data_IF_659549369140
#
_entry.id   IF_659549369140
#
_cell.length_a   1.000
_cell.length_b   1.000
_cell.length_c   1.000
_cell.angle_alpha   90.00
_cell.angle_beta   90.00
_cell.angle_gamma   90.00
#
_symmetry.space_group_name_H-M   'P 1'
#
loop_
_entity.id
_entity.type
_entity.pdbx_description
1 polymer ?
#
# COMPACT_ATOMS: atom_id res chain seq x y z
N UNK A 1 15.23 -11.56 -34.67
CA UNK A 1 16.93 -10.90 -34.37
C UNK A 1 16.45 -9.53 -33.63
N UNK A 2 17.25 -8.99 -32.75
CA UNK A 2 17.19 -8.27 -31.69
C UNK A 2 17.89 -6.73 -32.00
N UNK A 3 17.22 -5.99 -31.57
CA UNK A 3 17.70 -4.47 -32.53
C UNK A 3 18.92 -4.15 -32.27
N UNK A 4 19.55 -3.43 -32.60
CA UNK A 4 21.00 -2.78 -32.43
C UNK A 4 20.97 -2.12 -31.12
N UNK A 5 20.06 -1.22 -30.97
CA UNK A 5 20.09 -0.52 -29.84
C UNK A 5 19.79 -1.12 -28.64
N UNK A 6 19.25 -2.61 -28.53
CA UNK A 6 18.90 -2.86 -27.53
C UNK A 6 19.96 -4.08 -26.91
N UNK A 7 21.20 -4.42 -28.02
CA UNK A 7 22.07 -4.95 -27.83
C UNK A 7 22.71 -4.40 -27.40
N UNK A 8 23.47 -3.02 -27.45
CA UNK A 8 24.16 -2.05 -27.24
C UNK A 8 24.15 -1.40 -25.73
N UNK A 9 22.78 -1.49 -25.74
CA UNK A 9 22.47 -1.33 -23.86
C UNK A 9 22.72 -2.60 -22.80
N UNK A 10 22.59 -3.37 -23.94
CA UNK A 10 22.56 -4.88 -22.53
C UNK A 10 23.92 -5.15 -22.27
N UNK A 11 24.89 -4.75 -23.04
CA UNK A 11 26.32 -4.85 -22.92
C UNK A 11 26.86 -3.83 -22.75
N UNK A 12 26.33 -2.79 -22.49
CA UNK A 12 26.98 -1.58 -21.74
C UNK A 12 26.63 -1.91 -20.13
N UNK A 13 25.41 -2.40 -20.03
CA UNK A 13 25.09 -2.64 -18.53
C UNK A 13 25.71 -3.91 -18.17
N UNK A 14 25.91 -4.87 -18.99
CA UNK A 14 26.41 -6.25 -18.19
C UNK A 14 27.90 -5.99 -18.17
N UNK A 15 29.00 -4.81 -18.80
CA UNK A 15 29.89 -4.19 -18.20
C UNK A 15 30.10 -3.67 -17.30
N UNK A 16 29.31 -2.62 -17.04
CA UNK A 16 29.12 -1.80 -15.76
C UNK A 16 29.02 -3.18 -14.67
N UNK A 17 27.90 -3.44 -14.69
CA UNK A 17 27.98 -4.58 -13.88
C UNK A 17 29.33 -5.34 -13.68
N UNK A 18 30.02 -5.59 -14.06
CA UNK A 18 31.58 -6.39 -14.28
C UNK A 18 30.76 -8.38 -14.56
N UNK A 19 29.52 -7.98 -15.50
CA UNK A 19 29.33 -9.87 -15.20
C UNK A 19 30.16 -10.15 -16.65
N UNK A 20 30.39 -9.43 -17.77
CA UNK A 20 31.34 -9.38 -18.90
C UNK A 20 32.38 -8.25 -19.23
N UNK A 21 32.97 -8.84 -20.09
CA UNK A 21 34.57 -7.97 -20.52
C UNK A 21 33.52 -7.31 -22.04
N UNK A 22 34.27 -6.22 -22.46
CA UNK A 22 34.22 -5.76 -23.52
C UNK A 22 34.35 -6.71 -24.87
N UNK A 23 35.45 -7.21 -24.61
CA UNK A 23 35.81 -8.22 -25.58
C UNK A 23 34.82 -9.35 -25.54
N UNK A 24 34.13 -9.91 -24.12
CA UNK A 24 33.22 -11.01 -24.48
C UNK A 24 31.49 -10.47 -24.89
N UNK A 25 31.40 -9.25 -25.21
CA UNK A 25 30.31 -8.77 -25.39
C UNK A 25 29.93 -8.67 -27.08
N UNK A 26 31.40 -8.11 -27.32
CA UNK A 26 31.78 -8.55 -28.90
C UNK A 26 31.67 -9.58 -29.62
N UNK A 27 31.73 -10.73 -28.52
CA UNK A 27 32.54 -12.38 -29.52
C UNK A 27 30.97 -12.95 -29.29
N UNK A 28 29.93 -11.98 -28.42
CA UNK A 28 28.58 -12.83 -28.47
C UNK A 28 27.62 -12.11 -29.42
N UNK A 29 28.30 -11.21 -30.37
CA UNK A 29 27.52 -10.37 -31.27
C UNK A 29 28.55 -9.82 -32.48
N UNK A 30 29.09 -11.13 -33.36
CA UNK A 30 29.86 -10.81 -34.75
C UNK A 30 29.05 -10.53 -35.76
N UNK A 31 28.01 -10.18 -35.78
CA UNK A 31 27.40 -9.95 -37.10
C UNK A 31 27.05 -8.06 -36.74
N UNK A 32 27.18 -7.73 -35.98
CA UNK A 32 27.50 -6.25 -35.24
C UNK A 32 28.28 -5.79 -34.85
N UNK A 33 29.73 -6.54 -34.40
CA UNK A 33 30.68 -5.97 -33.96
C UNK A 33 31.52 -5.05 -33.87
N UNK A 34 31.55 -4.53 -35.62
CA UNK A 34 32.50 -3.37 -36.28
C UNK A 34 31.55 -1.74 -35.83
N UNK A 35 30.35 -1.95 -35.79
CA UNK A 35 29.14 -1.29 -35.40
C UNK A 35 29.35 -0.63 -34.05
N UNK A 36 29.21 -1.66 -32.80
CA UNK A 36 29.20 -2.43 -31.51
C UNK A 36 30.59 -1.40 -30.72
N UNK A 37 31.73 -1.92 -31.19
CA UNK A 37 32.96 -1.70 -30.36
C UNK A 37 33.20 -0.30 -30.18
N UNK A 38 33.05 0.93 -30.88
CA UNK A 38 33.20 2.18 -30.92
C UNK A 38 32.31 2.86 -29.85
N UNK A 39 31.09 2.65 -29.96
CA UNK A 39 30.06 2.95 -29.41
C UNK A 39 29.80 2.49 -27.97
N UNK A 40 30.57 1.46 -27.82
CA UNK A 40 30.53 0.55 -26.43
C UNK A 40 31.92 1.04 -25.34
N UNK A 41 33.02 1.14 -26.17
CA UNK A 41 33.90 2.16 -25.93
C UNK A 41 33.38 3.63 -25.49
N UNK A 42 33.16 4.15 -26.37
CA UNK A 42 32.53 5.65 -25.70
C UNK A 42 31.92 5.38 -24.37
N UNK A 43 30.81 4.67 -24.86
CA UNK A 43 29.40 4.64 -23.36
C UNK A 43 30.18 4.30 -22.09
N UNK A 44 31.27 3.40 -22.22
CA UNK A 44 32.05 3.08 -20.80
C UNK A 44 32.88 4.06 -20.42
N UNK A 45 33.16 4.88 -21.27
CA UNK A 45 34.54 6.10 -20.69
C UNK A 45 33.89 7.53 -20.45
N UNK A 46 32.23 7.74 -20.52
CA UNK A 46 31.28 8.44 -20.25
C UNK A 46 31.19 8.31 -18.52
N UNK A 47 31.96 8.74 -17.49
CA UNK A 47 32.04 9.29 -16.38
C UNK A 47 30.36 9.44 -16.07
N UNK A 48 30.04 8.56 -15.22
CA UNK A 48 28.44 8.99 -14.69
C UNK A 48 29.17 10.60 -13.40
N UNK A 49 28.71 11.45 -13.51
CA UNK A 49 28.99 13.23 -13.15
C UNK A 49 27.75 12.74 -11.42
N UNK A 50 29.25 12.90 -10.89
CA UNK A 50 28.63 12.84 -9.30
C UNK A 50 27.56 13.84 -9.47
N UNK A 51 26.41 13.34 -8.33
CA UNK A 51 25.02 14.36 -8.34
C UNK A 51 25.75 15.94 -7.59
N UNK A 52 26.33 16.63 -8.31
CA UNK A 52 26.63 18.15 -8.02
C UNK A 52 25.47 19.25 -6.99
N UNK A 53 25.29 18.29 -5.87
CA UNK A 53 24.61 19.24 -5.01
C UNK A 53 25.16 20.95 -4.68
N UNK A 54 24.60 21.83 -4.40
CA UNK A 54 25.30 23.14 -4.75
C UNK A 54 25.10 23.40 -2.92
N UNK A 55 26.35 24.19 -2.82
CA UNK A 55 26.98 24.31 -1.16
C UNK A 55 26.14 25.33 -0.32
N UNK A 56 25.62 24.80 1.05
CA UNK A 56 24.67 25.39 1.92
C UNK A 56 24.55 27.12 1.26
N UNK A 57 25.73 27.24 1.50
CA UNK A 57 26.75 28.70 1.39
C UNK A 57 25.93 29.47 0.28
N UNK A 58 26.23 28.58 -1.12
CA UNK A 58 25.75 29.09 -2.52
C UNK A 58 24.19 29.39 -2.26
N UNK A 59 23.64 27.93 -1.78
CA UNK A 59 21.72 28.23 -1.81
C UNK A 59 21.32 29.60 -1.06
N UNK A 60 22.05 29.64 -0.09
CA UNK A 60 21.51 31.08 1.13
C UNK A 60 22.02 32.11 0.04
N UNK A 61 22.73 32.26 -0.47
CA UNK A 61 23.18 33.58 -1.34
C UNK A 61 22.45 34.02 -2.34
N UNK A 62 22.21 32.83 -3.28
CA UNK A 62 20.75 32.68 -4.39
C UNK A 62 19.70 33.31 -3.99
N UNK A 63 19.39 32.62 -3.10
CA UNK A 63 17.53 32.95 -2.34
C UNK A 63 17.76 34.38 -1.72
N UNK A 64 18.76 34.92 -1.49
CA UNK A 64 19.02 36.00 -1.31
C UNK A 64 19.14 36.86 -2.31
N UNK A 65 19.83 36.62 -3.08
CA UNK A 65 19.65 37.54 -4.60
C UNK A 65 18.63 37.36 -5.37
N UNK A 66 17.77 36.60 -5.21
CA UNK A 66 16.51 35.95 -5.69
C UNK A 66 15.30 36.84 -5.22
N UNK A 67 15.45 36.92 -3.95
CA UNK A 67 14.72 38.23 -3.01
C UNK A 67 14.74 39.52 -3.25
N UNK A 68 15.80 39.89 -3.38
CA UNK A 68 15.85 40.80 -3.60
C UNK A 68 15.37 41.30 -4.97
N UNK A 69 15.70 40.83 -6.01
CA UNK A 69 14.74 41.19 -7.79
C UNK A 69 13.59 40.83 -7.10
N UNK A 70 12.97 40.30 -6.28
CA UNK A 70 11.57 40.23 -6.30
C UNK A 70 10.66 41.38 -5.49
N UNK A 71 11.72 41.86 -4.47
CA UNK A 71 10.92 43.35 -3.71
C UNK A 71 11.19 44.63 -4.83
N UNK A 72 11.69 44.80 -5.93
CA UNK A 72 11.64 45.76 -6.80
C UNK A 72 10.58 45.78 -7.52
N UNK A 73 10.02 44.80 -7.46
CA UNK A 73 8.36 44.75 -8.35
C UNK A 73 7.67 44.81 -7.50
N UNK A 74 7.10 46.08 -7.58
CA UNK A 74 5.86 46.35 -7.11
C UNK A 74 4.51 45.62 -7.34
N UNK A 75 3.75 45.34 -6.35
CA UNK A 75 2.47 44.30 -7.21
C UNK A 75 1.37 44.92 -7.72
N UNK A 76 1.39 45.00 -9.22
CA UNK A 76 0.47 45.24 -10.19
C UNK A 76 -0.86 44.81 -9.81
N UNK A 77 -1.94 45.45 -9.56
CA UNK A 77 -3.00 45.49 -9.34
C UNK A 77 -3.90 45.31 -8.06
N UNK A 78 -4.41 46.12 -7.79
CA UNK A 78 -5.76 46.16 -6.60
C UNK A 78 -6.54 46.59 -7.44
N UNK A 79 -7.95 45.08 -6.65
CA UNK A 79 -9.61 45.51 -6.88
C UNK A 79 -9.84 44.61 -8.46
N UNK A 80 -11.00 44.73 -8.33
CA UNK A 80 -11.96 43.49 -9.30
C UNK A 80 -13.02 44.16 -9.45
N UNK A 81 -13.98 43.75 -10.60
CA UNK A 81 -15.22 43.89 -11.52
C UNK A 81 -15.15 44.85 -12.68
N UNK A 82 -14.55 45.21 -13.13
CA UNK A 82 -14.79 46.70 -14.06
C UNK A 82 -14.79 46.20 -15.51
N UNK A 83 -15.24 44.67 -16.00
CA UNK A 83 -15.05 44.55 -17.41
C UNK A 83 -16.05 43.78 -18.32
N UNK A 84 -17.37 43.84 -17.28
CA UNK A 84 -18.28 42.93 -18.24
C UNK A 84 -19.53 43.85 -18.99
N UNK A 85 -18.85 45.17 -18.74
CA UNK A 85 -19.56 46.57 -20.07
C UNK A 85 -18.32 47.00 -20.97
N UNK A 86 -18.09 46.59 -21.74
CA UNK A 86 -17.98 47.71 -23.10
C UNK A 86 -17.49 46.61 -23.77
N UNK A 87 -18.45 46.43 -24.76
CA UNK A 87 -19.45 46.63 -25.91
C UNK A 87 -18.40 46.60 -27.61
N UNK A 88 -19.05 45.13 -27.63
CA UNK A 88 -19.79 45.23 -29.55
C UNK A 88 -18.90 46.20 -30.20
N UNK A 89 -17.75 45.87 -30.92
CA UNK A 89 -17.87 45.96 -32.24
C UNK A 89 -16.97 44.32 -33.47
N UNK A 90 -17.98 44.55 -34.50
CA UNK A 90 -17.16 42.95 -35.17
C UNK A 90 -15.82 43.16 -35.31
N UNK A 91 -14.53 42.03 -34.77
CA UNK A 91 -13.41 42.45 -35.32
C UNK A 91 -13.35 41.74 -36.50
N UNK A 92 -12.49 41.83 -37.49
CA UNK A 92 -12.05 41.90 -39.02
C UNK A 92 -11.36 40.64 -39.02
N UNK A 93 -11.80 39.26 -40.06
CA UNK A 93 -10.64 38.27 -40.21
C UNK A 93 -9.48 38.47 -40.20
N UNK A 94 -9.01 37.72 -39.00
CA UNK A 94 -7.63 37.07 -38.39
C UNK A 94 -7.57 35.90 -38.85
N UNK A 95 -6.17 36.15 -39.97
CA UNK A 95 -5.86 34.66 -40.78
C UNK A 95 -5.46 33.49 -39.76
N UNK A 96 -6.26 32.58 -40.26
CA UNK A 96 -5.57 31.10 -39.37
C UNK A 96 -4.09 31.00 -39.45
N UNK A 97 -3.99 31.00 -37.75
CA UNK A 97 -2.72 30.23 -37.16
C UNK A 97 -3.11 29.18 -37.50
N UNK A 98 -2.36 28.25 -38.00
CA UNK A 98 -2.38 26.61 -38.66
C UNK A 98 -2.18 26.23 -36.64
N UNK A 99 -3.07 25.29 -36.63
CA UNK A 99 -3.30 24.93 -35.49
C UNK A 99 -1.87 24.10 -34.81
N UNK A 100 -1.15 23.41 -35.64
CA UNK A 100 0.43 23.48 -35.24
C UNK A 100 1.26 24.65 -34.64
N UNK A 101 1.06 25.93 -34.69
CA UNK A 101 1.65 26.85 -34.11
C UNK A 101 1.74 26.96 -33.33
N UNK A 102 -0.14 26.54 -32.48
CA UNK A 102 -0.79 27.07 -31.37
C UNK A 102 0.02 25.67 -30.34
N UNK A 103 -0.21 24.25 -30.98
CA UNK A 103 0.12 23.38 -30.37
C UNK A 103 2.15 23.32 -29.93
N UNK A 104 2.83 24.43 -31.46
CA UNK A 104 4.01 24.54 -30.81
C UNK A 104 4.61 25.62 -29.70
N UNK A 105 3.88 26.33 -29.43
CA UNK A 105 3.38 27.26 -28.82
C UNK A 105 3.12 27.04 -27.08
N UNK A 106 2.28 26.23 -27.04
CA UNK A 106 1.89 25.14 -25.56
C UNK A 106 2.95 24.12 -25.40
N UNK A 107 3.33 23.50 -26.54
CA UNK A 107 4.76 22.80 -25.99
C UNK A 107 5.99 23.25 -25.56
N UNK A 108 6.45 24.67 -25.86
CA UNK A 108 7.18 25.52 -25.97
C UNK A 108 7.13 26.32 -24.64
N UNK A 109 6.02 26.41 -24.23
CA UNK A 109 5.76 27.40 -22.59
C UNK A 109 5.56 26.27 -22.11
N UNK A 110 5.25 24.56 -22.03
CA UNK A 110 5.48 23.50 -20.96
C UNK A 110 7.16 23.52 -20.79
N UNK A 111 7.67 23.37 -22.01
CA UNK A 111 9.35 23.08 -21.91
C UNK A 111 10.04 23.96 -21.10
N UNK A 112 9.61 25.20 -21.14
CA UNK A 112 10.84 26.17 -20.91
C UNK A 112 10.00 26.20 -19.44
N UNK A 113 8.81 25.88 -18.55
CA UNK A 113 8.48 25.47 -17.50
C UNK A 113 9.26 24.44 -17.01
N UNK A 114 9.40 23.43 -17.94
CA UNK A 114 9.36 22.14 -17.89
C UNK A 114 10.33 21.64 -17.47
N UNK A 115 10.99 20.76 -16.56
CA UNK A 115 12.04 20.16 -16.39
C UNK A 115 12.40 20.02 -14.68
N UNK A 116 13.07 21.01 -14.26
CA UNK A 116 12.79 21.61 -12.56
C UNK A 116 11.44 21.69 -12.21
N UNK A 117 10.51 21.99 -12.76
CA UNK A 117 9.05 22.16 -11.99
C UNK A 117 8.34 20.81 -12.04
N UNK A 118 8.43 20.00 -12.66
CA UNK A 118 7.96 18.21 -12.58
C UNK A 118 8.86 17.50 -11.75
N UNK A 119 10.00 17.78 -11.54
CA UNK A 119 11.28 16.98 -10.56
C UNK A 119 10.60 18.04 -9.23
N UNK A 120 10.92 19.15 -8.82
CA UNK A 120 9.81 19.80 -7.62
C UNK A 120 8.77 19.26 -7.11
N UNK A 121 7.63 19.18 -8.10
CA UNK A 121 6.65 18.85 -7.91
C UNK A 121 6.45 17.49 -6.86
N UNK A 122 7.12 16.42 -7.77
CA UNK A 122 7.48 14.81 -7.11
C UNK A 122 7.39 15.06 -5.38
N UNK A 123 8.21 16.00 -4.84
CA UNK A 123 7.91 16.29 -3.60
C UNK A 123 7.09 17.01 -3.03
N UNK A 124 6.37 17.54 -3.46
CA UNK A 124 5.07 18.29 -2.93
C UNK A 124 4.18 17.42 -2.62
N UNK A 125 3.52 18.03 -1.25
CA UNK A 125 2.40 17.37 -0.11
C UNK A 125 1.35 18.10 -0.41
N UNK A 126 0.06 17.32 -0.20
CA UNK A 126 -1.13 17.94 -0.16
C UNK A 126 -1.10 18.97 0.71
N UNK A 127 -2.13 20.16 -0.23
CA UNK A 127 -1.97 21.25 0.69
C UNK A 127 -0.92 22.14 -0.31
N UNK A 128 0.24 21.86 -1.06
CA UNK A 128 1.66 22.32 -1.77
C UNK A 128 1.10 23.18 -2.71
N UNK A 129 1.75 24.02 -3.21
CA UNK A 129 1.05 24.92 -4.60
C UNK A 129 1.60 24.30 -5.76
N UNK A 130 2.77 23.27 -5.85
CA UNK A 130 2.28 21.94 -6.77
C UNK A 130 1.84 21.40 -7.05
N UNK A 131 1.47 20.81 -5.68
CA UNK A 131 0.49 19.21 -5.66
C UNK A 131 -0.34 19.13 -7.03
N UNK A 132 -1.64 20.15 -7.48
CA UNK A 132 -2.26 19.92 -8.37
C UNK A 132 -1.26 19.42 -10.08
N UNK A 133 -0.22 19.85 -10.13
CA UNK A 133 0.73 19.42 -11.25
C UNK A 133 1.28 18.06 -10.69
N UNK A 134 1.53 17.62 -9.91
CA UNK A 134 1.89 16.25 -8.94
C UNK A 134 0.59 15.37 -9.46
N UNK A 135 -0.75 15.68 -9.17
CA UNK A 135 -1.22 15.15 -9.63
C UNK A 135 -2.05 14.58 -11.03
N UNK A 136 -1.86 16.08 -12.03
CA UNK A 136 -1.84 16.03 -12.77
C UNK A 136 -1.02 15.22 -13.97
N UNK A 137 0.11 15.09 -13.45
CA UNK A 137 1.57 14.17 -14.23
C UNK A 137 0.93 12.33 -13.91
N UNK A 138 0.54 12.08 -12.89
CA UNK A 138 0.13 10.82 -12.10
C UNK A 138 -1.46 10.74 -13.43
N UNK A 139 -1.88 11.54 -13.63
CA UNK A 139 -3.64 10.92 -14.70
C UNK A 139 -2.67 10.60 -16.19
N UNK A 140 -1.60 12.05 -16.52
CA UNK A 140 -0.62 11.61 -17.30
C UNK A 140 -0.07 10.04 -17.66
N UNK A 141 0.44 9.76 -16.15
CA UNK A 141 0.95 7.92 -16.63
C UNK A 141 -0.28 7.14 -16.29
N UNK A 142 -1.45 7.21 -15.84
CA UNK A 142 -2.76 5.87 -15.85
C UNK A 142 -3.12 6.44 -17.71
N UNK A 143 -2.45 7.14 -18.83
CA UNK A 143 -3.29 7.64 -19.51
C UNK A 143 -2.39 6.20 -20.26
N UNK A 144 -0.72 6.09 -20.18
CA UNK A 144 0.07 5.34 -20.92
C UNK A 144 -0.81 3.89 -21.25
N UNK A 145 -0.11 3.70 -22.61
CA UNK A 145 -0.64 2.30 -22.78
C UNK A 145 -0.56 1.19 -21.79
N UNK A 146 -1.08 -0.09 -21.73
CA UNK A 146 -1.03 -1.16 -20.82
C UNK A 146 -2.62 -1.55 -20.59
N UNK A 147 -2.44 -3.19 -20.41
CA UNK A 147 -3.64 -4.13 -19.77
C UNK A 147 -4.07 -3.29 -18.20
N UNK A 148 -4.93 -3.65 -18.03
CA UNK A 148 -5.79 -3.46 -16.53
C UNK A 148 -4.19 -3.89 -15.76
N UNK A 149 -3.83 -4.83 -15.59
CA UNK A 149 -2.91 -5.66 -14.88
C UNK A 149 -2.13 -4.78 -14.70
N UNK A 150 -1.10 -3.64 -15.80
CA UNK A 150 -0.52 -2.81 -15.48
C UNK A 150 -0.97 -1.79 -15.21
N UNK A 151 -2.15 -1.43 -14.93
CA UNK A 151 -2.96 0.36 -14.65
C UNK A 151 -3.35 -0.29 -13.36
N UNK A 152 -3.58 -1.23 -12.91
CA UNK A 152 -3.36 -1.79 -11.57
C UNK A 152 -1.90 -1.22 -10.85
N UNK A 153 -1.29 -2.03 -10.98
CA UNK A 153 0.20 -1.36 -10.59
C UNK A 153 0.58 -0.16 -10.44
N UNK A 154 0.41 0.58 -11.75
CA UNK A 154 0.56 2.34 -11.71
C UNK A 154 -0.13 2.62 -10.28
N UNK A 155 -1.81 2.33 -10.53
CA UNK A 155 -2.19 2.34 -9.40
C UNK A 155 -2.20 2.36 -8.15
N UNK A 156 -1.56 1.12 -7.88
CA UNK A 156 -1.32 0.99 -6.18
C UNK A 156 0.10 1.43 -6.24
N UNK A 157 1.05 1.92 -6.80
CA UNK A 157 2.34 2.98 -6.72
C UNK A 157 1.85 4.37 -6.22
N UNK A 158 0.01 4.86 -6.85
CA UNK A 158 -0.12 5.88 -5.92
C UNK A 158 -0.32 6.06 -4.78
N UNK A 159 -0.97 4.80 -4.58
CA UNK A 159 -1.45 4.47 -3.65
C UNK A 159 0.03 4.49 -2.23
N UNK A 160 0.47 3.80 -2.72
CA UNK A 160 1.81 3.83 -1.66
C UNK A 160 2.48 5.14 -1.65
N UNK A 161 2.69 5.83 -2.54
CA UNK A 161 3.04 7.55 -2.50
C UNK A 161 1.63 8.21 -1.89
N UNK A 162 0.72 8.22 -1.55
CA UNK A 162 0.02 8.78 -0.97
C UNK A 162 0.36 8.39 0.51
N UNK A 163 0.42 7.63 0.91
CA UNK A 163 0.72 6.98 2.96
C UNK A 163 2.37 7.55 3.02
N UNK A 164 3.22 7.47 2.15
CA UNK A 164 4.12 8.45 2.03
C UNK A 164 4.32 10.02 2.82
N UNK A 165 2.98 10.64 1.78
CA UNK A 165 2.92 11.84 2.32
C UNK A 165 1.98 11.80 3.10
N UNK A 166 0.89 11.20 3.92
CA UNK A 166 0.57 11.10 4.90
C UNK A 166 1.15 11.65 6.12
N UNK A 167 2.46 10.19 6.13
CA UNK A 167 3.68 10.63 7.09
C UNK A 167 4.05 11.59 7.29
N UNK A 168 4.78 12.51 5.90
CA UNK A 168 5.43 13.45 6.45
C UNK A 168 4.36 14.38 6.75
N UNK A 169 3.59 14.22 5.65
CA UNK A 169 2.29 15.30 6.91
C UNK A 169 2.21 15.27 8.09
N UNK A 170 2.31 14.34 8.72
CA UNK A 170 1.80 14.04 10.27
C UNK A 170 3.45 14.23 11.47
N UNK A 171 4.47 13.97 10.20
CA UNK A 171 5.94 14.62 10.66
C UNK A 171 5.86 15.93 10.99
N UNK A 172 5.88 16.68 9.78
CA UNK A 172 5.57 18.47 9.95
C UNK A 172 4.53 19.06 10.77
N UNK A 173 3.68 17.75 11.22
CA UNK A 173 2.13 18.94 11.74
C UNK A 173 1.36 19.34 11.17
N UNK A 174 1.05 18.98 9.95
CA UNK A 174 0.19 19.63 8.61
C UNK A 174 -0.71 19.40 8.83
N UNK A 175 -1.53 18.90 9.72
CA UNK A 175 -2.89 17.69 9.89
C UNK A 175 -3.77 18.31 9.19
N UNK A 176 -4.18 19.95 8.96
CA UNK A 176 -4.87 20.06 8.20
C UNK A 176 -5.32 19.12 6.73
N UNK A 177 -4.23 18.98 6.02
CA UNK A 177 -3.47 18.63 4.82
C UNK A 177 -4.39 17.11 4.96
N UNK A 178 -3.93 16.33 5.80
CA UNK A 178 -3.94 14.46 6.01
C UNK A 178 -5.17 14.02 5.16
N UNK A 179 -6.58 14.72 5.38
CA UNK A 179 -7.73 14.05 4.53
C UNK A 179 -7.51 13.94 3.62
N UNK A 180 -7.14 15.28 2.41
CA UNK A 180 -6.79 15.25 0.97
C UNK A 180 -5.72 13.56 0.68
N UNK A 181 -4.40 13.74 1.66
CA UNK A 181 -3.70 12.46 1.14
C UNK A 181 -4.60 11.36 1.56
N UNK A 182 -5.83 11.17 2.37
CA UNK A 182 -6.27 9.97 3.07
C UNK A 182 -7.22 9.58 1.66
N UNK A 183 -8.06 10.88 1.26
CA UNK A 183 -8.93 10.78 -0.30
C UNK A 183 -8.29 10.29 -1.57
N UNK A 184 -7.12 10.95 -1.72
CA UNK A 184 -6.26 10.03 -2.81
C UNK A 184 -5.56 9.09 -2.66
N UNK A 185 -5.08 8.48 -0.91
CA UNK A 185 -5.43 6.75 -0.74
C UNK A 185 -6.08 6.28 -0.89
N UNK A 186 -7.65 6.48 -0.90
CA UNK A 186 -8.43 5.46 -0.89
C UNK A 186 -9.23 5.64 -2.36
N UNK A 187 -9.05 6.83 -2.94
CA UNK A 187 -9.04 7.05 -4.66
C UNK A 187 -8.17 5.80 -5.31
N UNK A 188 -6.76 6.24 -5.02
CA UNK A 188 -5.83 5.18 -5.64
C UNK A 188 -6.25 3.77 -5.14
N UNK A 189 -6.27 3.07 -4.25
CA UNK A 189 -6.61 1.80 -3.56
C UNK A 189 -8.10 1.43 -4.17
N UNK A 190 -8.75 2.06 -4.31
CA UNK A 190 -9.93 2.00 -5.34
C UNK A 190 -9.85 1.82 -6.70
N UNK A 191 -9.27 2.29 -7.34
CA UNK A 191 -8.75 2.25 -9.40
C UNK A 191 -7.87 1.03 -8.80
N UNK A 192 -6.85 0.29 -8.11
CA UNK A 192 -6.54 -0.76 -8.48
C UNK A 192 -7.69 -1.91 -8.16
N UNK A 193 -8.10 -1.94 -7.09
CA UNK A 193 -8.97 -3.06 -6.77
C UNK A 193 -9.58 -3.39 -7.89
N UNK A 194 -10.39 -2.05 -8.50
CA UNK A 194 -11.41 -2.37 -9.62
C UNK A 194 -10.68 -2.64 -11.18
N UNK A 195 -9.06 -2.36 -11.12
CA UNK A 195 -8.50 -2.68 -12.02
C UNK A 195 -7.77 -4.23 -12.46
N UNK A 196 -7.87 -5.01 -11.00
CA UNK A 196 -7.33 -6.31 -10.91
C UNK A 196 -8.73 -7.09 -11.17
N UNK A 197 -9.75 -6.89 -10.81
CA UNK A 197 -11.32 -7.20 -10.93
C UNK A 197 -11.10 -7.32 -12.43
N UNK A 198 -11.58 -6.29 -13.05
CA UNK A 198 -11.04 -6.10 -14.86
C UNK A 198 -10.58 -6.94 -15.23
N UNK A 199 -9.42 -7.08 -14.87
CA UNK A 199 -7.89 -7.42 -15.42
C UNK A 199 -8.30 -9.27 -15.43
N UNK A 200 -8.93 -9.93 -14.16
CA UNK A 200 -9.84 -11.06 -13.72
C UNK A 200 -11.04 -11.73 -15.08
N UNK A 201 -11.57 -10.61 -14.79
CA UNK A 201 -12.79 -10.97 -15.82
C UNK A 201 -12.53 -10.89 -17.84
N UNK A 202 -11.41 -10.49 -17.85
CA UNK A 202 -10.59 -10.70 -19.01
C UNK A 202 -9.66 -11.80 -19.17
N UNK A 203 -9.82 -12.35 -18.51
CA UNK A 203 -8.80 -13.87 -18.00
C UNK A 203 -7.20 -13.66 -18.02
N UNK A 204 -7.06 -12.05 -17.85
CA UNK A 204 -5.47 -12.21 -17.62
C UNK A 204 -5.06 -12.50 -16.30
N UNK A 205 -3.60 -12.98 -15.95
CA UNK A 205 -3.13 -13.51 -14.85
C UNK A 205 -3.41 -12.29 -13.89
N UNK A 206 -3.51 -12.15 -12.50
CA UNK A 206 -3.82 -11.56 -11.85
C UNK A 206 -3.13 -11.65 -10.45
N UNK A 207 -2.48 -12.97 -10.23
CA UNK A 207 -1.89 -13.82 -9.08
C UNK A 207 -0.59 -12.83 -8.20
N UNK A 208 -0.21 -12.62 -9.70
CA UNK A 208 1.11 -11.64 -9.04
C UNK A 208 0.58 -10.07 -8.53
N UNK A 209 0.10 -9.37 -9.61
CA UNK A 209 -0.38 -7.75 -8.88
C UNK A 209 -1.48 -8.30 -7.49
N UNK A 210 -2.47 -9.34 -7.42
CA UNK A 210 -2.87 -9.48 -5.78
C UNK A 210 -1.87 -9.46 -4.89
N UNK A 211 -0.98 -10.25 -5.33
CA UNK A 211 -0.11 -10.71 -4.15
C UNK A 211 0.58 -9.67 -3.46
N UNK A 212 1.04 -8.81 -4.71
CA UNK A 212 1.75 -7.28 -4.36
C UNK A 212 0.53 -6.31 -3.58
N UNK A 213 -0.61 -6.24 -3.75
CA UNK A 213 -1.82 -5.72 -3.04
C UNK A 213 -1.61 -5.97 -1.80
N UNK A 214 -2.07 -7.62 -1.80
CA UNK A 214 -1.96 -7.84 -0.30
C UNK A 214 -0.78 -7.21 0.36
N UNK A 215 0.26 -8.09 0.18
CA UNK A 215 1.64 -6.95 0.90
C UNK A 215 1.77 -5.61 0.98
N UNK A 216 1.26 -4.77 0.17
CA UNK A 216 1.90 -3.28 -0.21
C UNK A 216 0.50 -2.87 1.04
N UNK A 217 -0.76 -2.99 1.13
CA UNK A 217 -1.86 -3.12 2.06
C UNK A 217 -1.45 -3.52 3.35
N UNK A 218 -0.55 -4.33 3.43
CA UNK A 218 0.18 -5.11 4.63
C UNK A 218 1.10 -3.57 5.56
N UNK A 219 1.81 -3.04 4.84
CA UNK A 219 3.33 -2.20 4.62
C UNK A 219 2.50 -1.22 5.23
N UNK A 220 1.78 -0.35 4.07
CA UNK A 220 0.39 0.72 4.65
C UNK A 220 -0.14 0.97 6.02
N UNK A 221 -1.11 -0.61 6.16
CA UNK A 221 -1.65 -0.58 7.94
C UNK A 221 -0.40 -0.39 8.39
N UNK A 222 0.69 -0.54 8.82
CA UNK A 222 1.74 -0.81 9.61
C UNK A 222 2.60 0.64 9.90
N UNK A 223 2.11 1.60 8.40
CA UNK A 223 2.66 3.00 8.61
C UNK A 223 1.16 3.51 9.08
N UNK A 224 0.38 3.52 8.64
CA UNK A 224 -0.84 3.97 9.36
C UNK A 224 -0.97 3.59 10.92
N UNK A 225 -0.86 2.67 10.97
CA UNK A 225 -0.58 2.51 12.83
C UNK A 225 0.46 3.45 13.37
N UNK A 226 1.50 3.84 13.00
CA UNK A 226 2.45 4.71 13.19
C UNK A 226 2.32 6.26 13.28
N UNK A 227 1.58 6.47 11.92
CA UNK A 227 1.08 7.46 12.37
C UNK A 227 -0.43 8.27 13.09
N UNK A 228 -1.05 7.14 13.50
CA UNK A 228 -2.13 6.86 14.24
C UNK A 228 -1.55 7.47 15.74
N UNK A 229 -0.19 6.90 15.72
CA UNK A 229 0.14 6.97 17.20
C UNK A 229 0.75 8.50 17.48
N UNK A 230 1.12 8.95 16.21
CA UNK A 230 1.96 10.17 16.20
C UNK A 230 0.75 11.41 16.57
N UNK A 231 -0.13 11.05 15.59
CA UNK A 231 -1.31 12.52 15.62
C UNK A 231 -2.37 12.63 16.60
N UNK A 232 -2.75 13.98 17.12
CA UNK A 232 -3.45 14.22 17.96
C UNK A 232 -4.54 13.83 17.50
N UNK A 233 -6.17 13.63 18.86
CA UNK A 233 -6.87 13.19 18.58
C UNK A 233 -7.73 13.73 17.49
N UNK A 234 -8.16 14.82 17.45
CA UNK A 234 -8.75 15.44 16.14
C UNK A 234 -8.29 14.80 14.45
N UNK A 235 -7.38 14.32 14.22
CA UNK A 235 -6.60 13.37 13.12
C UNK A 235 -6.23 12.37 13.22
N UNK A 236 -6.66 11.64 14.43
CA UNK A 236 -6.70 10.47 14.53
C UNK A 236 -7.90 9.65 13.77
N UNK A 237 -9.35 10.51 13.58
CA UNK A 237 -10.81 9.50 12.79
C UNK A 237 -10.08 9.39 11.51
N UNK A 238 -9.73 10.20 10.70
CA UNK A 238 -8.76 10.34 9.82
C UNK A 238 -8.00 9.24 8.97
N UNK A 239 -6.92 8.72 9.94
CA UNK A 239 -6.66 8.10 10.36
C UNK A 239 -6.95 6.86 10.18
N UNK A 240 -7.84 6.38 10.91
CA UNK A 240 -8.72 5.51 11.52
C UNK A 240 -9.36 5.13 10.34
N UNK A 241 -10.06 5.61 9.39
CA UNK A 241 -10.41 5.33 8.18
C UNK A 241 -10.00 5.10 7.44
N UNK A 242 -8.53 5.41 6.74
CA UNK A 242 -7.15 5.19 5.92
C UNK A 242 -6.67 3.69 6.34
N UNK A 243 -6.66 3.39 7.81
CA UNK A 243 -6.53 2.09 8.15
C UNK A 243 -7.40 0.76 7.94
N UNK A 244 -9.35 1.47 8.05
CA UNK A 244 -10.33 0.34 7.54
C UNK A 244 -9.82 0.37 5.75
N UNK A 245 -9.54 1.21 5.11
CA UNK A 245 -9.97 1.39 3.66
C UNK A 245 -8.46 0.16 3.52
N UNK A 246 -7.33 0.44 3.88
CA UNK A 246 -6.23 -0.43 3.81
C UNK A 246 -6.23 -2.12 4.11
N UNK A 247 -6.95 -2.55 5.58
CA UNK A 247 -7.87 -3.39 5.56
C UNK A 247 -8.88 -4.17 4.45
N UNK A 248 -9.83 -3.13 4.06
CA UNK A 248 -10.77 -3.78 3.53
C UNK A 248 -10.17 -4.00 2.33
N UNK A 249 -8.62 -3.33 1.59
CA UNK A 249 -8.57 -3.79 0.39
C UNK A 249 -7.38 -4.89 0.28
N UNK A 250 -6.81 -5.08 1.77
CA UNK A 250 -6.18 -6.28 1.98
C UNK A 250 -7.55 -7.44 1.78
N UNK A 251 -7.65 -7.61 2.12
CA UNK A 251 -9.02 -9.03 2.70
C UNK A 251 -9.48 -9.32 1.24
N UNK A 252 -10.10 -8.21 0.52
CA UNK A 252 -10.40 -8.07 -0.86
C UNK A 252 -9.37 -9.00 -1.79
N UNK A 253 -8.24 -8.41 -1.69
CA UNK A 253 -7.34 -8.81 -2.73
C UNK A 253 -6.60 -10.07 -2.20
N UNK A 254 -6.75 -10.25 -1.09
CA UNK A 254 -6.86 -12.10 -0.11
C UNK A 254 -7.17 -12.87 -0.67
N UNK A 255 -8.56 -12.88 -0.88
CA UNK A 255 -9.70 -13.15 -1.41
C UNK A 255 -9.59 -13.55 -2.69
N UNK A 256 -9.01 -12.66 -3.62
CA UNK A 256 -8.83 -12.75 -4.63
C UNK A 256 -7.42 -14.19 -5.00
N UNK A 257 -6.57 -13.34 -4.04
CA UNK A 257 -5.53 -14.32 -4.20
C UNK A 257 -5.33 -16.01 -3.86
N UNK A 258 -6.81 -16.26 -3.26
CA UNK A 258 -6.53 -17.56 -1.96
C UNK A 258 -7.41 -18.32 -3.43
N UNK A 259 -8.03 -17.72 -5.06
CA UNK A 259 -8.88 -17.83 -5.39
C UNK A 259 -7.65 -18.91 -6.79
N UNK A 260 -6.46 -18.00 -7.00
CA UNK A 260 -5.29 -18.60 -7.76
C UNK A 260 -4.38 -18.96 -7.26
N UNK A 261 -4.32 -19.20 -6.10
CA UNK A 261 -2.84 -20.07 -5.42
C UNK A 261 -3.50 -19.64 -3.72
N UNK A 262 -4.01 -20.47 -3.13
CA UNK A 262 -4.61 -20.80 -2.05
C UNK A 262 -3.09 -20.93 -0.92
N UNK A 263 -2.40 -21.28 -1.03
CA UNK A 263 -1.03 -21.42 -0.57
C UNK A 263 -0.41 -20.57 -0.24
N UNK A 264 -0.07 -19.13 -1.27
CA UNK A 264 0.49 -18.15 -1.10
C UNK A 264 -0.53 -17.22 -0.59
N UNK A 265 -2.15 -17.50 -0.36
CA UNK A 265 -2.42 -16.62 0.66
C UNK A 265 -2.55 -16.57 1.89
N UNK A 266 -2.35 -17.94 2.00
CA UNK A 266 -1.88 -18.24 3.64
C UNK A 266 -0.88 -17.73 4.01
N UNK A 267 0.27 -18.15 3.72
CA UNK A 267 1.52 -17.72 3.89
C UNK A 267 1.45 -16.03 4.23
N UNK A 268 1.28 -15.53 3.19
CA UNK A 268 1.39 -14.12 3.51
C UNK A 268 0.41 -12.99 4.19
N UNK A 269 -1.12 -14.44 4.54
CA UNK A 269 -1.94 -14.03 5.52
C UNK A 269 -1.04 -14.15 7.18
N UNK A 270 -0.49 -15.24 6.96
CA UNK A 270 0.21 -15.77 8.51
C UNK A 270 1.31 -14.81 8.86
N UNK A 271 2.35 -14.45 7.67
CA UNK A 271 3.22 -13.35 7.72
C UNK A 271 2.65 -11.90 8.11
N UNK A 272 1.44 -11.43 7.75
CA UNK A 272 0.68 -10.22 8.65
C UNK A 272 0.45 -10.38 9.55
N UNK A 273 -0.22 -11.58 10.22
CA UNK A 273 -0.57 -11.62 11.71
C UNK A 273 0.54 -11.73 12.50
N UNK A 274 1.79 -12.56 11.89
CA UNK A 274 2.96 -12.60 12.99
C UNK A 274 3.54 -10.77 13.03
N UNK A 275 3.38 -9.62 11.68
CA UNK A 275 3.44 -8.48 12.24
C UNK A 275 2.55 -7.87 13.47
N UNK A 276 1.02 -8.08 13.65
CA UNK A 276 -0.02 -7.19 14.30
C UNK A 276 0.83 -8.06 15.62
N UNK A 277 1.18 -9.14 16.16
CA UNK A 277 1.71 -9.63 17.15
C UNK A 277 2.88 -8.61 17.28
N UNK A 278 3.81 -8.77 16.77
CA UNK A 278 4.92 -7.77 16.66
C UNK A 278 4.86 -6.55 17.27
N UNK A 279 3.81 -5.60 16.39
CA UNK A 279 2.98 -4.38 16.55
C UNK A 279 2.54 -4.27 18.11
N UNK A 280 2.01 -5.41 18.57
CA UNK A 280 1.09 -5.48 20.28
C UNK A 280 2.86 -5.92 20.94
N UNK A 281 3.42 -6.40 20.35
CA UNK A 281 5.13 -6.11 21.50
C UNK A 281 5.86 -4.95 21.59
N UNK A 282 5.56 -4.28 20.23
CA UNK A 282 6.55 -2.80 20.45
C UNK A 282 5.50 -1.63 20.80
N UNK A 283 4.52 -1.89 20.81
CA UNK A 283 3.76 -0.77 22.00
C UNK A 283 2.87 -1.57 22.76
N UNK A 284 3.96 -2.04 24.07
CA UNK A 284 3.04 -3.22 25.10
C UNK A 284 2.56 -2.85 25.83
N UNK A 285 2.73 -0.99 26.32
CA UNK A 285 1.99 -0.66 27.11
C UNK A 285 0.90 0.45 27.06
N UNK A 286 1.21 0.83 25.46
CA UNK A 286 -0.18 1.11 25.17
C UNK A 286 -1.49 0.33 24.69
N UNK A 287 -2.22 1.11 25.81
CA UNK A 287 -3.34 -0.31 25.82
C UNK A 287 -4.41 0.37 24.04
N UNK A 288 -4.62 1.54 23.89
CA UNK A 288 -5.07 1.62 22.77
C UNK A 288 -4.63 0.83 21.05
N UNK A 289 -3.45 1.00 21.08
CA UNK A 289 -2.96 0.27 20.26
C UNK A 289 -2.54 -1.41 20.35
N UNK A 290 -2.58 -1.91 21.34
CA UNK A 290 -2.52 -3.20 21.65
C UNK A 290 -4.13 -3.93 21.68
N UNK A 291 -5.10 -2.79 21.89
CA UNK A 291 -6.67 -3.59 21.51
C UNK A 291 -6.62 -3.45 19.83
N UNK A 292 -5.93 -2.45 19.32
CA UNK A 292 -6.23 -2.29 17.43
C UNK A 292 -5.30 -3.43 17.35
N UNK A 293 -4.10 -3.48 17.31
CA UNK A 293 -3.25 -4.78 16.82
C UNK A 293 -4.01 -6.18 17.18
N UNK A 294 -4.34 -6.21 17.80
CA UNK A 294 -5.22 -7.41 18.43
C UNK A 294 -6.54 -7.76 17.59
N UNK A 295 -7.59 -6.66 17.16
CA UNK A 295 -8.21 -6.59 16.63
C UNK A 295 -8.18 -7.01 14.97
N UNK A 296 -7.14 -6.45 14.57
CA UNK A 296 -6.83 -6.62 13.27
C UNK A 296 -6.25 -8.01 13.01
N UNK A 297 -5.49 -8.72 14.07
CA UNK A 297 -4.98 -10.14 14.38
C UNK A 297 -6.03 -11.05 14.14
N UNK A 298 -7.11 -10.89 15.15
CA UNK A 298 -8.28 -11.64 14.71
C UNK A 298 -8.98 -11.50 13.70
N UNK A 299 -9.23 -10.65 12.65
CA UNK A 299 -9.64 -10.10 11.75
C UNK A 299 -8.97 -10.75 10.90
N UNK A 300 -7.63 -11.10 10.52
CA UNK A 300 -6.76 -12.30 9.74
C UNK A 300 -6.99 -13.33 10.15
N UNK A 301 -7.05 -13.95 11.40
CA UNK A 301 -7.11 -15.17 11.72
C UNK A 301 -8.92 -15.89 11.42
N UNK A 302 -9.47 -15.08 11.42
CA UNK A 302 -11.19 -15.44 11.11
C UNK A 302 -10.86 -15.39 9.48
N UNK A 303 -10.31 -14.58 8.92
CA UNK A 303 -9.99 -14.94 7.28
C UNK A 303 -8.97 -16.05 6.92
N UNK A 304 -8.50 -16.46 7.71
CA UNK A 304 -8.22 -17.78 7.30
C UNK A 304 -9.20 -18.94 7.31
N UNK A 305 -10.30 -18.85 7.66
CA UNK A 305 -11.36 -19.92 7.73
C UNK A 305 -12.33 -19.81 6.39
N UNK A 306 -12.04 -18.28 6.16
CA UNK A 306 -12.46 -17.81 4.70
C UNK A 306 -11.75 -18.67 3.40
N UNK A 307 -10.39 -18.77 3.60
CA UNK A 307 -9.32 -18.75 2.80
C UNK A 307 -10.17 -20.63 2.51
N UNK A 308 -10.15 -21.01 3.48
CA UNK A 308 -10.54 -22.50 3.71
C UNK A 308 -11.36 -22.53 2.67
N UNK A 309 -12.36 -21.92 3.31
CA UNK A 309 -13.88 -22.24 2.33
C UNK A 309 -13.74 -21.96 0.98
N UNK A 310 -12.96 -20.69 0.71
CA UNK A 310 -12.60 -20.74 -0.96
C UNK A 310 -11.96 -21.66 -1.53
N UNK A 311 -11.17 -21.99 -1.19
CA UNK A 311 -10.53 -23.60 -1.79
C UNK A 311 -11.16 -24.67 -1.79
N UNK A 312 -12.47 -24.93 -0.60
CA UNK A 312 -13.20 -25.80 -1.02
C UNK A 312 -14.18 -25.98 -1.73
N UNK A 313 -14.91 -24.46 -2.44
CA UNK A 313 -15.90 -24.58 -3.25
C UNK A 313 -15.48 -24.00 -4.40
N UNK A 314 -13.88 -24.05 -4.92
CA UNK A 314 -13.14 -24.22 -5.57
C UNK A 314 -12.31 -25.95 -5.77
N UNK A 315 -12.94 -27.10 -4.96
CA UNK A 315 -12.51 -28.13 -5.07
C UNK A 315 -11.29 -28.25 -5.23
N UNK A 316 -10.11 -27.37 -4.01
CA UNK A 316 -8.78 -27.56 -3.83
C UNK A 316 -8.54 -28.71 -2.58
N UNK A 317 -7.02 -29.37 -2.82
CA UNK A 317 -7.27 -30.14 -1.72
C UNK A 317 -6.03 -29.01 -0.85
N UNK A 318 -7.36 -28.89 0.52
CA UNK A 318 -6.96 -28.11 1.68
C UNK A 318 -5.71 -28.36 2.63
N UNK A 319 -5.31 -30.07 2.41
CA UNK A 319 -4.44 -30.51 3.30
C UNK A 319 -3.26 -29.50 4.12
N UNK A 320 -3.11 -29.61 2.82
CA UNK A 320 -1.21 -28.22 3.15
C UNK A 320 -1.74 -27.12 3.91
N UNK A 321 -2.98 -26.51 3.34
CA UNK A 321 -2.97 -25.12 3.83
C UNK A 321 -3.45 -25.41 5.29
N UNK A 322 -4.56 -26.02 5.93
CA UNK A 322 -5.03 -26.32 7.24
C UNK A 322 -3.55 -26.64 8.25
N UNK A 323 -2.40 -27.04 7.34
CA UNK A 323 -0.98 -27.84 8.26
C UNK A 323 -0.84 -26.45 8.72
N UNK A 324 -0.47 -25.53 7.33
CA UNK A 324 0.19 -24.51 7.70
C UNK A 324 -0.43 -23.61 8.90
N UNK A 325 -1.74 -23.85 8.70
CA UNK A 325 -2.75 -22.21 9.74
C UNK A 325 -2.45 -23.18 11.33
N UNK A 326 -2.50 -24.37 11.44
CA UNK A 326 -2.14 -25.27 12.63
C UNK A 326 -0.54 -24.95 13.27
N UNK A 327 0.16 -25.32 12.33
CA UNK A 327 1.59 -24.70 12.99
C UNK A 327 1.62 -23.11 13.30
N UNK A 328 1.24 -22.34 12.62
CA UNK A 328 1.36 -20.87 12.62
C UNK A 328 0.88 -20.44 13.65
N UNK A 329 -0.69 -20.76 14.43
CA UNK A 329 -1.57 -20.79 15.52
C UNK A 329 -0.43 -21.19 16.46
N UNK A 330 0.12 -22.57 16.84
CA UNK A 330 1.08 -22.62 17.13
C UNK A 330 2.20 -21.50 18.26
N UNK A 331 2.72 -21.12 16.72
CA UNK A 331 3.42 -19.82 16.81
C UNK A 331 2.80 -18.59 17.63
N UNK A 332 1.84 -18.29 17.23
CA UNK A 332 1.04 -17.14 17.25
C UNK A 332 0.49 -17.41 18.77
N UNK A 333 -0.20 -18.45 19.19
CA UNK A 333 -0.27 -18.98 21.09
C UNK A 333 1.00 -18.73 21.62
N UNK A 334 2.28 -19.35 21.49
CA UNK A 334 3.02 -18.80 22.24
C UNK A 334 3.40 -17.45 22.61
N UNK A 335 3.29 -16.81 21.31
CA UNK A 335 3.71 -14.99 21.06
C UNK A 335 2.55 -14.22 22.10
N UNK A 336 1.71 -14.75 21.77
CA UNK A 336 0.76 -14.70 23.08
C UNK A 336 1.12 -14.37 24.34
N UNK A 337 0.97 -15.78 24.70
CA UNK A 337 1.80 -16.10 26.09
C UNK A 337 2.95 -15.42 26.27
N UNK A 338 4.14 -15.24 26.03
CA UNK A 338 5.18 -13.74 26.01
C UNK A 338 4.64 -12.53 26.35
N UNK A 339 3.49 -11.62 25.56
CA UNK A 339 3.04 -10.73 26.02
C UNK A 339 1.88 -10.74 27.06
N UNK A 340 1.35 -11.64 27.21
CA UNK A 340 0.19 -11.65 28.19
C UNK A 340 0.94 -11.18 29.70
N UNK A 341 1.83 -11.49 30.40
CA UNK A 341 2.10 -10.83 31.79
C UNK A 341 2.92 -9.78 31.63
N UNK A 342 3.06 -9.25 30.22
CA UNK A 342 3.50 -7.61 30.22
C UNK A 342 3.18 -6.92 29.85
N UNK A 343 1.49 -7.03 29.21
CA UNK A 343 0.69 -6.41 28.82
C UNK A 343 -0.08 -5.10 29.75
N UNK A 344 -0.64 -3.92 29.59
CA UNK A 344 -1.46 -3.98 31.04
C UNK A 344 -2.64 -5.06 31.30
N UNK A 345 -2.95 -4.73 33.10
CA UNK A 345 -4.48 -5.41 33.21
C UNK A 345 -5.46 -5.59 32.54
N UNK A 346 -5.48 -4.24 32.10
CA UNK A 346 -7.08 -4.35 31.08
C UNK A 346 -7.13 -4.81 29.98
N UNK A 347 -5.77 -4.83 29.52
CA UNK A 347 -5.23 -5.56 27.92
C UNK A 347 -5.57 -7.01 28.43
N UNK A 348 -5.21 -7.71 29.13
CA UNK A 348 -5.09 -9.10 29.25
C UNK A 348 -6.86 -9.81 28.65
N UNK A 349 -8.41 -9.44 29.35
CA UNK A 349 -9.05 -9.82 28.79
C UNK A 349 -9.24 -9.67 26.94
N UNK A 350 -8.64 -9.35 26.32
CA UNK A 350 -8.49 -9.49 24.86
C UNK A 350 -7.95 -10.12 24.26
N UNK A 351 -6.48 -10.59 25.33
CA UNK A 351 -5.78 -11.15 24.83
C UNK A 351 -5.97 -12.84 24.81
N UNK A 352 -6.97 -13.38 26.34
CA UNK A 352 -7.48 -14.30 26.13
C UNK A 352 -8.81 -14.48 25.64
N UNK A 353 -9.42 -14.02 25.00
CA UNK A 353 -9.91 -13.49 23.85
C UNK A 353 -9.76 -14.20 22.77
N UNK A 354 -8.41 -14.04 22.19
CA UNK A 354 -7.85 -13.93 21.05
C UNK A 354 -7.61 -15.42 20.90
N UNK A 355 -6.81 -16.02 22.32
CA UNK A 355 -5.86 -16.95 22.16
C UNK A 355 -7.18 -18.25 22.10
N UNK A 356 -8.59 -17.81 23.23
CA UNK A 356 -9.68 -18.74 23.20
C UNK A 356 -9.65 -19.44 21.81
N UNK A 357 -10.09 -17.88 20.72
CA UNK A 357 -10.44 -17.94 19.39
C UNK A 357 -9.68 -18.88 18.86
N UNK A 358 -8.31 -18.44 18.77
CA UNK A 358 -7.29 -19.38 17.82
C UNK A 358 -7.40 -20.92 18.57
N UNK A 359 -7.77 -21.13 19.81
CA UNK A 359 -6.98 -22.60 20.28
C UNK A 359 -8.81 -23.32 20.08
N UNK A 360 -9.59 -22.42 19.50
CA UNK A 360 -11.05 -23.76 19.77
C UNK A 360 -10.84 -23.82 18.02
N UNK A 361 -10.41 -22.63 17.34
CA UNK A 361 -10.15 -22.78 15.54
C UNK A 361 -8.91 -24.10 15.44
N UNK A 362 -8.18 -24.09 15.82
CA UNK A 362 -7.33 -25.19 16.00
C UNK A 362 -7.67 -26.48 16.26
N UNK A 363 -8.36 -26.54 17.38
CA UNK A 363 -8.94 -27.90 17.77
C UNK A 363 -9.78 -28.60 16.89
N UNK A 364 -11.12 -27.80 16.11
CA UNK A 364 -11.27 -27.68 14.73
C UNK A 364 -10.61 -28.09 14.08
N UNK A 365 -9.88 -27.91 13.41
CA UNK A 365 -8.60 -28.11 12.24
C UNK A 365 -7.69 -29.48 12.41
N UNK A 366 -7.56 -29.74 13.91
CA UNK A 366 -6.36 -30.91 14.12
C UNK A 366 -7.67 -32.37 14.39
N UNK A 367 -8.82 -32.15 14.45
CA UNK A 367 -9.84 -33.27 14.41
C UNK A 367 -9.95 -34.37 13.31
N UNK A 368 -10.24 -33.41 11.99
CA UNK A 368 -10.34 -34.62 11.14
C UNK A 368 -8.85 -35.11 10.52
N UNK A 369 -7.82 -34.26 10.44
CA UNK A 369 -5.81 -35.55 10.75
C UNK A 369 -5.77 -36.33 11.50
N UNK A 370 -6.55 -36.07 12.44
CA UNK A 370 -6.59 -37.15 13.57
C UNK A 370 -7.20 -38.27 13.58
N UNK A 371 -8.60 -38.08 13.09
CA UNK A 371 -9.21 -39.24 12.97
C UNK A 371 -8.88 -40.28 11.72
N UNK A 372 -7.85 -39.66 10.94
CA UNK A 372 -7.33 -40.39 9.85
C UNK A 372 -5.82 -40.96 10.15
N UNK A 373 -5.22 -41.06 11.45
CA UNK A 373 -4.43 -41.10 12.15
C UNK A 373 -2.74 -40.42 11.85
N UNK A 374 -3.48 -39.33 11.43
CA UNK A 374 -2.25 -38.34 10.74
C UNK A 374 -2.25 -37.45 12.20
N UNK A 375 -0.76 -37.55 12.38
CA UNK A 375 -0.38 -37.19 13.72
C UNK A 375 -0.15 -35.49 13.46
N UNK A 376 -1.03 -34.31 13.69
CA UNK A 376 -1.64 -33.42 13.98
C UNK A 376 -0.55 -32.37 14.77
N UNK A 377 -0.35 -31.18 14.56
CA UNK A 377 0.53 -30.41 15.26
C UNK A 377 0.00 -29.77 16.02
N UNK A 378 0.37 -30.10 17.83
CA UNK A 378 0.09 -30.22 18.73
C UNK A 378 -0.23 -28.57 19.48
N UNK A 379 -1.21 -27.90 20.25
CA UNK A 379 -0.85 -26.65 20.68
C UNK A 379 -0.10 -26.58 21.21
N UNK A 380 0.60 -24.94 22.07
CA UNK A 380 1.92 -25.13 22.84
C UNK A 380 1.61 -25.30 23.91
N UNK A 381 2.47 -26.10 25.16
CA UNK A 381 1.86 -25.77 26.62
C UNK A 381 1.65 -24.23 27.47
N UNK A 382 0.65 -24.27 27.14
CA UNK A 382 0.61 -23.07 27.91
C UNK A 382 0.44 -22.66 29.49
N UNK A 383 0.88 -22.01 29.87
CA UNK A 383 1.38 -22.17 31.41
C UNK A 383 -0.42 -21.71 32.36
N UNK A 384 -0.24 -22.66 33.64
CA UNK A 384 -2.07 -23.35 34.12
C UNK A 384 -2.31 -22.00 34.38
N UNK A 385 -1.97 -20.69 34.87
CA UNK A 385 -2.65 -19.74 35.07
C UNK A 385 -2.89 -19.01 33.82
N UNK A 386 -2.59 -19.42 32.85
CA UNK A 386 -3.25 -18.41 31.48
C UNK A 386 -4.17 -19.48 30.83
N UNK A 387 -3.93 -20.33 30.49
CA UNK A 387 -4.54 -21.88 30.55
C UNK A 387 -5.94 -21.67 30.89
N UNK A 388 -6.16 -21.89 31.82
CA UNK A 388 -7.51 -21.72 33.15
C UNK A 388 -8.65 -20.44 32.63
N UNK A 389 -8.09 -19.38 32.12
CA UNK A 389 -8.77 -18.24 32.04
C UNK A 389 -8.88 -18.56 30.49
N UNK A 390 -8.12 -18.66 29.68
CA UNK A 390 -8.54 -19.07 27.97
C UNK A 390 -9.39 -20.11 27.96
N UNK A 391 -9.78 -21.51 28.77
CA UNK A 391 -10.48 -22.34 28.61
C UNK A 391 -11.95 -21.64 29.66
N UNK A 392 -11.53 -20.72 30.31
CA UNK A 392 -13.29 -20.17 30.75
C UNK A 392 -13.40 -19.25 29.72
N UNK A 393 -13.09 -18.67 28.63
CA UNK A 393 -13.32 -18.11 27.66
C UNK A 393 -13.76 -19.13 26.39
N UNK A 394 -13.44 -20.31 26.28
CA UNK A 394 -14.13 -20.92 25.52
C UNK A 394 -15.36 -21.74 25.81
N UNK A 395 -15.26 -22.07 27.11
CA UNK A 395 -16.69 -22.06 27.63
C UNK A 395 -17.84 -21.40 27.41
N UNK A 396 -17.55 -19.88 27.97
CA UNK A 396 -18.40 -18.87 27.96
C UNK A 396 -19.13 -18.53 26.08
N UNK A 397 -17.80 -18.78 25.43
CA UNK A 397 -18.37 -18.82 23.86
C UNK A 397 -19.15 -20.22 23.64
N UNK A 398 -18.83 -21.31 23.97
CA UNK A 398 -19.44 -22.05 23.82
C UNK A 398 -21.13 -21.89 23.87
N UNK A 399 -21.54 -21.85 25.45
CA UNK A 399 -22.38 -20.92 26.10
C UNK A 399 -23.23 -20.55 25.37
N UNK A 400 -22.82 -19.15 24.75
CA UNK A 400 -23.25 -18.15 24.22
C UNK A 400 -24.16 -18.88 22.45
N UNK A 401 -23.29 -19.42 22.13
CA UNK A 401 -24.08 -20.31 21.02
C UNK A 401 -25.03 -21.57 21.01
N UNK A 402 -25.14 -22.62 22.29
CA UNK A 402 -25.71 -23.05 22.58
C UNK A 402 -27.22 -22.23 23.58
N UNK A 403 -27.55 -21.20 23.24
CA UNK A 403 -29.19 -20.80 23.85
C UNK A 403 -29.64 -20.78 22.51
N UNK A 404 -30.46 -21.88 22.87
CA UNK A 404 -31.75 -21.97 21.88
C UNK A 404 -32.53 -21.02 21.32
N UNK A 405 -32.88 -20.69 19.54
CA UNK A 405 -33.89 -19.93 19.22
C UNK A 405 -35.20 -20.06 19.71
N UNK A 406 -35.45 -21.02 20.77
CA UNK A 406 -36.75 -20.62 22.02
C UNK A 406 -36.99 -19.21 22.70
N UNK A 407 -35.87 -18.16 22.31
CA UNK A 407 -36.56 -17.22 23.15
C UNK A 407 -37.43 -16.33 22.67
N UNK A 408 -38.68 -16.34 22.80
CA UNK A 408 -40.11 -15.86 22.03
C UNK A 408 -39.50 -14.36 21.76
N UNK A 409 -40.01 -14.37 20.32
CA UNK A 409 -40.14 -12.68 19.33
C UNK A 409 -40.22 -11.36 20.20
N UNK A 410 -40.71 -11.12 21.39
CA UNK A 410 -41.43 -10.12 22.12
C UNK A 410 -40.55 -10.03 22.83
N UNK A 411 -39.24 -10.25 23.67
CA UNK A 411 -38.69 -9.32 24.29
C UNK A 411 -37.21 -9.45 23.62
N UNK A 412 -37.15 -9.08 22.38
CA UNK A 412 -35.91 -8.27 21.79
C UNK A 412 -35.92 -7.05 22.26
N UNK A 413 -35.06 -6.45 23.23
CA UNK A 413 -34.89 -5.41 23.65
C UNK A 413 -34.38 -5.07 22.49
N UNK A 414 -34.45 -3.42 21.89
CA UNK A 414 -33.97 -2.93 20.52
C UNK A 414 -33.00 -2.36 21.37
N UNK A 415 -31.18 -3.22 21.03
CA UNK A 415 -30.47 -2.11 21.06
C UNK A 415 -30.48 -1.10 20.16
N UNK A 416 -30.29 0.36 20.86
CA UNK A 416 -30.24 1.47 20.35
C UNK A 416 -29.26 2.27 19.24
N UNK A 417 -28.13 1.29 19.36
CA UNK A 417 -27.03 1.30 18.54
C UNK A 417 -27.25 1.04 16.84
N UNK A 418 -28.02 0.48 16.47
CA UNK A 418 -28.10 -0.02 15.25
C UNK A 418 -29.27 0.97 14.48
N UNK A 419 -28.65 1.82 14.42
CA UNK A 419 -29.30 3.15 13.76
C UNK A 419 -28.49 4.49 13.60
N UNK A 420 -27.57 4.33 12.40
CA UNK A 420 -26.87 5.52 11.40
C UNK A 420 -25.53 5.19 11.09
#
# INVERSE_FOLDING_TARGET
MEKFEDILVQCIDDVKAGSYSIEECLDRYPSVREQLEPLLRIALEIRETSDIKPSLSFKIKARAWLMDQIHERQPVTKWPWSRYYNQVRPTPSIRRFSMANIVIVIILTLSAIGGGTVYAAQDSLPGDTLYPVKLGTEEIRMMLPGDDVAKAERALSFAGRRIEEIEALAENGRLQDIDSGMQGYENALNMTLARIERAGNKGLSIGNVTARVVETTTRHLSVLDTVYDMVPLEAKEAIAHARNVSQTGYFHALAALAKNNTVRAVEINLAAMDGRLNRIRARIQDREAVQIALQQFEAMAEFNEQISQIAQEISLNITEVEELIAEATSKHLNMMVEVYDKVPEQARPAIEEAMANLMIRHQTRVQAPEQRGVEAPQPPVIPEKIRERVEKRMREQQMEWSVPDSVPQGQRQTCPACRR
#
